data_IF_518841469625
#
_entry.id   IF_518841469625
#
_cell.length_a   1.000
_cell.length_b   1.000
_cell.length_c   1.000
_cell.angle_alpha   90.00
_cell.angle_beta   90.00
_cell.angle_gamma   90.00
#
_symmetry.space_group_name_H-M   'P 1'
#
loop_
_entity.id
_entity.type
_entity.pdbx_description
1 polymer ?
#
# COMPACT_ATOMS: atom_id res chain seq x y z
N UNK A 1 -5.31 -34.35 5.18
CA UNK A 1 -5.00 -33.29 5.89
C UNK A 1 -5.54 -32.59 7.09
N UNK A 2 -4.79 -32.34 7.92
CA UNK A 2 -5.49 -31.44 8.87
C UNK A 2 -5.16 -30.21 8.71
N UNK A 3 -6.41 -29.73 8.03
CA UNK A 3 -6.32 -28.22 7.64
C UNK A 3 -6.81 -27.45 9.40
N UNK A 4 -6.87 -26.38 9.20
CA UNK A 4 -6.99 -24.86 8.52
C UNK A 4 -6.20 -24.88 7.81
N UNK A 5 -6.85 -24.74 6.18
CA UNK A 5 -5.37 -24.00 5.06
C UNK A 5 -6.06 -22.27 6.50
N UNK A 6 -4.71 -21.91 6.65
CA UNK A 6 -4.82 -20.59 7.34
C UNK A 6 -6.05 -19.52 6.48
N UNK A 7 -6.65 -19.00 6.79
CA UNK A 7 -8.16 -18.37 5.85
C UNK A 7 -7.76 -16.87 6.94
N UNK A 8 -7.43 -15.70 6.04
CA UNK A 8 -7.53 -14.30 6.40
C UNK A 8 -8.50 -13.70 5.84
N UNK A 9 -8.32 -12.00 6.53
CA UNK A 9 -8.87 -10.69 5.71
C UNK A 9 -8.35 -10.83 4.32
N UNK A 10 -8.88 -11.15 3.07
CA UNK A 10 -7.90 -10.69 1.76
C UNK A 10 -8.01 -9.13 1.80
N UNK A 11 -6.46 -8.28 1.73
CA UNK A 11 -6.29 -7.13 2.01
C UNK A 11 -6.15 -6.99 0.16
N UNK A 12 -5.03 -7.88 -0.47
CA UNK A 12 -4.72 -6.89 -1.40
C UNK A 12 -4.93 -8.42 -2.60
N UNK A 13 -4.85 -7.75 -3.85
CA UNK A 13 -5.29 -8.50 -4.99
C UNK A 13 -4.43 -7.82 -5.92
N UNK A 14 -3.69 -8.55 -7.11
CA UNK A 14 -3.35 -8.21 -8.14
C UNK A 14 -3.26 -9.21 -9.21
N UNK A 15 -3.96 -8.69 -10.91
CA UNK A 15 -3.81 -9.28 -11.83
C UNK A 15 -2.50 -8.99 -12.45
N UNK A 16 -2.77 -9.78 -13.46
CA UNK A 16 -1.77 -9.79 -14.81
C UNK A 16 -2.10 -9.69 -15.91
N UNK A 17 -1.71 -8.34 -16.01
CA UNK A 17 -2.72 -7.87 -17.70
C UNK A 17 -2.24 -8.54 -18.53
N UNK A 18 -0.86 -9.22 -18.98
CA UNK A 18 0.09 -10.04 -20.36
C UNK A 18 -0.63 -11.22 -19.78
N UNK A 19 -0.87 -11.42 -18.98
CA UNK A 19 -1.62 -12.70 -18.14
C UNK A 19 -2.80 -13.29 -17.75
N UNK A 20 -4.17 -12.87 -18.30
CA UNK A 20 -5.28 -12.73 -17.58
C UNK A 20 -6.01 -13.82 -16.95
N UNK A 21 -5.16 -15.17 -16.71
CA UNK A 21 -5.38 -16.19 -16.05
C UNK A 21 -4.86 -16.41 -14.64
N UNK A 22 -3.99 -15.83 -14.74
CA UNK A 22 -2.89 -15.07 -13.86
C UNK A 22 -3.28 -14.00 -12.37
N UNK A 23 -3.37 -14.65 -11.29
CA UNK A 23 -4.14 -13.45 -10.34
C UNK A 23 -2.93 -13.78 -8.67
N UNK A 24 -2.72 -12.73 -7.87
CA UNK A 24 -2.18 -13.33 -6.63
C UNK A 24 -3.41 -12.30 -5.76
N UNK A 25 -3.43 -13.37 -4.45
CA UNK A 25 -4.29 -12.91 -3.52
C UNK A 25 -3.36 -12.42 -1.96
N UNK A 26 -3.57 -11.37 -1.40
CA UNK A 26 -2.62 -11.50 0.00
C UNK A 26 -3.62 -11.65 0.99
N UNK A 27 -3.23 -12.03 2.05
CA UNK A 27 -4.24 -12.30 2.92
C UNK A 27 -3.69 -11.77 4.57
N UNK A 28 -4.49 -11.01 5.33
CA UNK A 28 -4.03 -11.26 6.77
C UNK A 28 -3.82 -12.43 7.31
N UNK A 29 -2.64 -13.10 7.88
CA UNK A 29 -2.37 -14.41 8.47
C UNK A 29 -2.24 -15.33 7.58
N UNK A 30 -3.14 -15.25 6.34
CA UNK A 30 -3.09 -16.06 5.67
C UNK A 30 -1.67 -16.02 4.17
N UNK A 31 -0.93 -15.30 4.54
CA UNK A 31 0.11 -14.84 2.87
C UNK A 31 0.00 -14.76 2.26
N UNK A 32 0.72 -15.27 1.25
CA UNK A 32 0.36 -14.95 -0.50
C UNK A 32 -0.13 -16.09 -1.62
N UNK A 33 -1.20 -16.53 -1.85
CA UNK A 33 -1.64 -17.11 -3.05
C UNK A 33 -1.25 -17.12 -4.23
N UNK A 34 -1.22 -17.95 -5.55
CA UNK A 34 -1.25 -17.73 -6.67
C UNK A 34 -2.25 -18.36 -7.52
N UNK A 35 -3.09 -18.11 -8.43
CA UNK A 35 -4.01 -18.62 -9.60
C UNK A 35 -3.72 -18.65 -10.83
N UNK A 36 -2.96 -19.70 -11.58
CA UNK A 36 -2.99 -20.41 -12.93
C UNK A 36 -4.51 -20.31 -13.74
N UNK A 37 -5.22 -20.37 -13.24
CA UNK A 37 -6.65 -20.85 -13.75
C UNK A 37 -7.52 -19.69 -13.47
N UNK A 38 -7.57 -18.45 -13.79
CA UNK A 38 -8.57 -17.69 -13.39
C UNK A 38 -9.33 -17.69 -12.04
N UNK A 39 -8.51 -17.68 -11.35
CA UNK A 39 -8.97 -17.36 -9.40
C UNK A 39 -10.12 -19.08 -9.48
N UNK A 40 -9.89 -20.07 -10.30
CA UNK A 40 -10.54 -21.50 -9.68
C UNK A 40 -9.79 -22.19 -8.87
N UNK A 41 -8.64 -22.58 -8.75
CA UNK A 41 -7.35 -23.01 -7.86
C UNK A 41 -6.37 -22.03 -7.04
N UNK A 42 -6.22 -22.59 -6.24
CA UNK A 42 -5.23 -21.34 -5.38
C UNK A 42 -3.97 -21.98 -4.50
N UNK A 43 -2.74 -21.69 -4.83
CA UNK A 43 -1.90 -22.23 -4.31
C UNK A 43 -0.72 -21.12 -3.64
N UNK A 44 -0.20 -21.81 -2.31
CA UNK A 44 0.07 -20.73 -1.38
C UNK A 44 1.38 -20.94 -1.83
N UNK A 45 2.27 -19.54 -1.77
CA UNK A 45 3.43 -19.37 -2.31
C UNK A 45 4.19 -18.73 -1.68
N UNK A 46 3.98 -18.48 -0.45
CA UNK A 46 4.78 -17.26 0.71
C UNK A 46 4.68 -18.04 2.44
N UNK A 47 4.56 -19.08 2.04
CA UNK A 47 4.74 -20.22 3.57
C UNK A 47 5.89 -20.59 3.94
N UNK A 48 7.18 -20.31 3.64
CA UNK A 48 8.53 -20.12 3.82
C UNK A 48 9.18 -18.80 4.68
N UNK A 49 8.24 -18.07 4.29
CA UNK A 49 8.34 -16.63 4.95
C UNK A 49 7.91 -16.47 6.57
N UNK A 50 8.83 -15.77 6.84
CA UNK A 50 8.95 -15.59 8.89
C UNK A 50 7.32 -14.79 9.27
N UNK A 51 6.24 -14.22 8.32
CA UNK A 51 5.33 -13.61 8.53
C UNK A 51 4.05 -14.14 7.11
N UNK A 52 3.24 -14.13 7.72
CA UNK A 52 1.71 -14.34 6.97
C UNK A 52 0.93 -13.17 7.13
N UNK A 53 1.62 -12.55 7.94
CA UNK A 53 0.20 -11.08 7.82
C UNK A 53 0.73 -10.43 6.34
N UNK A 54 -0.13 -9.91 5.39
CA UNK A 54 0.39 -9.31 4.47
C UNK A 54 -0.62 -8.01 4.04
N UNK A 55 -0.17 -6.85 4.17
CA UNK A 55 -0.90 -5.55 3.81
C UNK A 55 -1.13 -5.68 2.27
N UNK A 56 0.18 -5.87 1.96
CA UNK A 56 0.37 -5.09 -0.04
C UNK A 56 0.70 -6.42 -0.77
N UNK A 57 0.18 -6.07 -2.11
CA UNK A 57 0.82 -6.58 -2.99
C UNK A 57 1.35 -5.79 -4.42
N UNK A 58 2.20 -5.97 -5.12
CA UNK A 58 2.49 -5.18 -6.51
C UNK A 58 2.99 -5.73 -7.50
N UNK A 59 2.42 -6.34 -8.65
CA UNK A 59 3.35 -6.85 -9.77
C UNK A 59 3.80 -6.04 -10.72
N UNK A 60 5.35 -6.08 -10.65
CA UNK A 60 5.69 -5.02 -12.11
C UNK A 60 5.16 -5.17 -13.33
N UNK A 61 4.45 -4.02 -13.43
CA UNK A 61 3.68 -4.14 -15.28
C UNK A 61 4.84 -4.52 -16.37
N UNK A 62 6.08 -4.10 -16.21
CA UNK A 62 7.00 -4.68 -17.38
C UNK A 62 7.39 -5.61 -17.00
N UNK A 63 7.46 -5.77 -15.87
CA UNK A 63 8.00 -7.74 -15.77
C UNK A 63 6.80 -8.43 -14.91
N UNK A 64 5.93 -9.10 -14.90
CA UNK A 64 5.19 -10.05 -14.27
C UNK A 64 5.88 -11.20 -13.58
N UNK A 65 7.11 -11.26 -13.79
CA UNK A 65 7.93 -12.26 -12.78
C UNK A 65 8.44 -11.38 -11.79
N UNK A 66 8.12 -10.15 -11.82
CA UNK A 66 8.74 -9.38 -10.36
C UNK A 66 7.47 -8.67 -9.38
N UNK A 67 7.37 -9.32 -8.21
CA UNK A 67 6.17 -9.22 -7.55
C UNK A 67 7.00 -8.37 -6.12
N UNK A 68 6.75 -7.47 -5.55
CA UNK A 68 6.71 -6.91 -4.48
C UNK A 68 5.33 -6.47 -2.87
N UNK A 69 6.05 -7.81 -1.85
CA UNK A 69 4.83 -7.47 -1.11
C UNK A 69 5.08 -7.17 0.21
N UNK A 70 4.24 -5.88 0.63
CA UNK A 70 4.27 -5.23 2.02
C UNK A 70 3.77 -6.26 3.23
N UNK A 71 4.38 -6.45 4.27
CA UNK A 71 3.79 -7.08 5.13
C UNK A 71 2.85 -6.25 6.55
N UNK A 72 2.28 -7.22 6.97
CA UNK A 72 1.86 -6.04 8.04
C UNK A 72 -0.19 -6.17 7.29
N UNK A 73 -1.04 -5.83 8.03
CA UNK A 73 -2.03 -5.67 7.72
C UNK A 73 -2.90 -4.21 6.76
N UNK A 74 -2.09 -3.37 7.30
CA UNK A 74 -1.95 -2.03 6.56
C UNK A 74 -3.50 -1.61 7.03
N UNK A 75 -4.67 -1.81 7.81
CA UNK A 75 -5.46 -1.44 8.76
C UNK A 75 -5.58 -1.16 10.28
N UNK A 76 -6.31 -0.34 10.82
CA UNK A 76 -6.53 -0.36 12.15
C UNK A 76 -7.75 -1.41 12.63
N UNK A 77 -7.37 -2.13 13.59
CA UNK A 77 -7.79 -3.05 14.20
C UNK A 77 -7.42 -3.81 15.18
N UNK A 78 -8.80 -3.72 16.06
CA UNK A 78 -7.97 -4.40 17.54
C UNK A 78 -6.99 -6.08 17.61
N UNK A 79 -7.04 -6.41 16.35
CA UNK A 79 -6.54 -7.95 16.27
C UNK A 79 -5.02 -7.82 15.20
N UNK A 80 -4.63 -6.66 15.35
CA UNK A 80 -3.79 -6.74 14.38
C UNK A 80 -2.60 -7.30 14.46
N UNK A 81 -2.10 -8.57 13.42
CA UNK A 81 -0.52 -8.76 12.97
C UNK A 81 0.17 -7.90 12.47
N UNK A 82 1.64 -7.68 12.95
CA UNK A 82 2.73 -6.99 12.37
C UNK A 82 3.16 -7.74 11.76
N UNK A 83 3.84 -7.04 10.38
CA UNK A 83 5.13 -7.58 9.45
C UNK A 83 6.49 -7.05 9.87
N UNK A 84 7.01 -7.52 8.73
CA UNK A 84 8.70 -7.08 9.07
C UNK A 84 9.26 -6.67 8.21
N UNK A 85 8.73 -5.81 6.73
CA UNK A 85 9.53 -5.14 6.13
C UNK A 85 8.41 -5.96 4.45
N UNK A 86 9.17 -5.85 3.72
CA UNK A 86 8.91 -5.67 2.48
C UNK A 86 10.11 -6.70 1.80
N UNK A 87 9.12 -7.69 1.21
CA UNK A 87 9.98 -8.60 0.12
C UNK A 87 9.87 -8.65 -1.61
N UNK A 88 10.27 -9.43 -2.00
CA UNK A 88 10.77 -9.20 -3.53
C UNK A 88 10.52 -10.40 -4.13
N UNK A 89 10.01 -10.83 -5.17
CA UNK A 89 9.93 -12.12 -6.29
C UNK A 89 10.50 -11.81 -7.01
N UNK A 90 11.65 -12.40 -8.02
CA UNK A 90 11.61 -11.93 -9.58
C UNK A 90 11.42 -13.34 -10.63
N UNK A 91 10.62 -14.41 -10.03
CA UNK A 91 10.71 -15.80 -10.46
C UNK A 91 8.92 -15.75 -10.30
N UNK A 92 8.53 -14.94 -10.42
CA UNK A 92 6.76 -15.27 -10.29
C UNK A 92 6.64 -15.70 -9.23
N UNK A 93 7.34 -15.96 -7.98
CA UNK A 93 6.49 -15.77 -6.58
C UNK A 93 7.05 -17.54 -6.28
N UNK A 94 8.41 -18.08 -7.21
CA UNK A 94 8.73 -19.21 -6.80
C UNK A 94 9.50 -18.91 -5.46
N UNK A 95 10.57 -17.72 -5.42
CA UNK A 95 11.48 -17.50 -4.25
C UNK A 95 11.37 -16.17 -3.58
N UNK A 96 11.89 -16.17 -2.68
CA UNK A 96 11.06 -14.55 -1.99
C UNK A 96 12.86 -13.83 -1.55
N UNK A 97 13.02 -12.84 -1.57
CA UNK A 97 14.53 -11.90 -0.72
C UNK A 97 13.56 -10.66 0.19
N UNK A 98 14.14 -10.59 1.37
CA UNK A 98 13.72 -9.80 2.26
C UNK A 98 14.28 -8.89 1.49
N UNK A 99 13.76 -7.34 1.57
CA UNK A 99 14.01 -6.16 1.19
C UNK A 99 14.43 -5.02 2.51
N UNK A 100 14.35 -5.20 3.71
CA UNK A 100 14.58 -4.56 4.88
C UNK A 100 13.46 -3.63 5.54
N UNK A 101 13.32 -2.73 6.04
CA UNK A 101 12.35 -1.99 6.40
C UNK A 101 11.32 -2.91 7.69
N UNK A 102 12.29 -3.57 8.45
CA UNK A 102 11.61 -4.69 9.27
C UNK A 102 11.34 -4.46 10.30
N UNK A 103 11.34 -2.73 10.72
CA UNK A 103 10.09 -2.35 11.88
C UNK A 103 9.26 -1.42 11.15
N UNK A 104 8.62 -1.28 10.04
CA UNK A 104 7.80 -0.68 9.51
C UNK A 104 6.04 -1.05 10.35
N UNK A 105 6.43 -2.51 9.98
CA UNK A 105 5.46 -2.76 10.87
C UNK A 105 3.71 -2.98 9.97
N UNK A 106 3.66 -2.47 9.50
CA UNK A 106 2.45 -1.78 8.63
C UNK A 106 2.87 -1.59 7.04
N UNK A 107 2.49 -2.52 6.27
CA UNK A 107 2.84 -1.74 4.86
C UNK A 107 1.28 -1.73 3.96
N UNK A 108 0.87 -1.09 4.16
CA UNK A 108 -0.84 -0.79 3.12
C UNK A 108 -0.99 -0.53 1.73
N UNK A 109 0.00 -0.23 1.00
CA UNK A 109 0.24 -0.10 0.21
C UNK A 109 1.50 -0.06 -0.52
N UNK A 110 1.56 -0.37 -2.15
CA UNK A 110 2.96 -0.33 -3.20
C UNK A 110 2.77 -0.16 -4.18
N UNK A 111 3.02 0.81 -4.75
CA UNK A 111 3.27 0.91 -6.17
C UNK A 111 4.30 0.47 -6.58
N UNK A 112 4.52 -0.29 -8.28
CA UNK A 112 6.13 -0.27 -8.70
C UNK A 112 6.03 0.49 -9.92
N UNK A 113 6.59 1.26 -10.20
CA UNK A 113 6.75 1.83 -12.21
C UNK A 113 6.48 0.84 -12.68
N UNK A 114 5.62 1.58 -14.05
CA UNK A 114 5.17 0.91 -14.70
C UNK A 114 6.17 0.06 -16.32
N UNK A 115 7.08 1.42 -16.09
CA UNK A 115 8.70 0.88 -17.40
C UNK A 115 9.81 0.75 -16.08
N UNK A 116 9.62 1.35 -15.15
CA UNK A 116 11.21 0.59 -14.35
C UNK A 116 10.50 -0.36 -13.22
N UNK A 117 10.85 -1.72 -13.16
CA UNK A 117 10.26 -2.65 -12.29
C UNK A 117 11.55 -2.41 -11.18
N UNK A 118 12.76 -1.50 -11.05
CA UNK A 118 13.13 -1.33 -9.72
C UNK A 118 12.90 0.20 -8.99
N UNK A 119 12.10 0.90 -9.66
CA UNK A 119 11.23 1.88 -9.29
C UNK A 119 10.19 1.44 -8.20
N UNK A 120 9.76 1.39 -7.00
CA UNK A 120 8.85 1.39 -6.29
C UNK A 120 8.80 2.20 -4.97
N UNK A 121 7.27 2.70 -4.63
CA UNK A 121 7.10 3.22 -3.52
C UNK A 121 6.10 2.34 -2.53
N UNK A 122 6.70 2.61 -1.42
CA UNK A 122 6.16 2.13 -0.20
C UNK A 122 5.19 2.69 0.69
N UNK A 123 4.02 2.92 0.81
CA UNK A 123 3.45 3.45 2.19
C UNK A 123 3.31 2.98 3.70
N UNK A 124 3.95 3.52 4.47
CA UNK A 124 4.74 2.79 5.53
C UNK A 124 3.49 3.37 6.76
N UNK A 125 2.71 2.42 7.33
CA UNK A 125 1.53 3.37 8.45
C UNK A 125 2.50 3.05 9.81
N UNK A 126 3.47 2.20 10.13
CA UNK A 126 4.23 2.42 11.00
C UNK A 126 3.51 1.32 12.41
N UNK A 127 4.07 1.48 13.04
CA UNK A 127 3.64 0.80 14.65
C UNK A 127 2.15 0.81 14.82
N UNK A 128 1.28 0.14 14.73
CA UNK A 128 -0.52 0.20 14.91
C UNK A 128 -0.64 0.64 16.47
N UNK A 129 0.30 0.34 17.24
CA UNK A 129 0.00 0.36 19.10
C UNK A 129 0.79 1.93 19.65
N UNK A 130 1.67 2.44 18.59
CA UNK A 130 2.88 3.47 19.74
C UNK A 130 2.98 4.42 18.24
N UNK A 131 3.64 5.82 18.53
CA UNK A 131 4.56 6.35 17.60
C UNK A 131 5.36 5.65 17.15
N UNK A 132 5.61 6.20 15.87
CA UNK A 132 7.22 5.20 15.09
C UNK A 132 7.68 5.76 14.45
N UNK A 133 9.20 6.50 14.21
CA UNK A 133 9.81 6.47 13.07
C UNK A 133 10.19 6.00 11.58
N UNK A 134 9.29 5.15 11.39
CA UNK A 134 9.17 4.57 10.56
C UNK A 134 8.07 4.88 9.64
N UNK A 135 7.03 6.08 10.02
CA UNK A 135 5.65 6.31 9.43
C UNK A 135 6.20 7.23 7.93
N UNK A 136 5.82 7.05 6.98
CA UNK A 136 6.25 7.78 6.22
C UNK A 136 5.77 7.21 4.35
N UNK A 137 6.07 7.77 3.11
CA UNK A 137 6.44 7.29 2.16
C UNK A 137 7.76 7.02 1.47
N UNK A 138 8.05 5.76 1.51
CA UNK A 138 9.21 5.94 1.03
C UNK A 138 9.13 5.03 -0.79
N UNK A 139 10.65 5.26 -0.87
CA UNK A 139 10.68 5.35 -2.34
C UNK A 139 12.05 4.26 -2.75
N UNK A 140 12.27 3.38 -3.33
CA UNK A 140 13.50 2.86 -3.92
C UNK A 140 13.89 2.97 -5.54
N UNK A 141 14.83 2.83 -5.75
CA UNK A 141 15.28 3.28 -7.14
C UNK A 141 16.25 1.86 -7.73
N UNK A 142 16.40 0.83 -7.00
CA UNK A 142 17.70 0.15 -7.17
C UNK A 142 17.08 -1.26 -6.74
N UNK A 143 15.21 -1.82 -6.92
CA UNK A 143 14.54 -2.93 -6.84
C UNK A 143 14.64 -3.17 -5.56
N UNK A 144 14.74 -2.22 -4.28
CA UNK A 144 14.55 -2.04 -3.32
C UNK A 144 15.75 -2.95 -2.01
N UNK A 145 16.40 -2.39 -3.16
CA UNK A 145 17.99 -2.88 -1.96
C UNK A 145 18.23 -1.26 -1.17
N UNK A 146 17.92 -0.54 -1.36
CA UNK A 146 17.97 1.06 -0.51
C UNK A 146 16.34 1.46 -0.41
N UNK A 147 15.88 2.09 0.64
CA UNK A 147 14.79 2.97 0.41
C UNK A 147 15.13 4.22 1.36
N UNK A 148 14.59 5.41 0.15
CA UNK A 148 14.58 6.52 0.85
C UNK A 148 12.94 7.27 1.63
N UNK A 149 12.74 7.75 2.78
CA UNK A 149 11.77 8.50 2.98
C UNK A 149 11.57 9.15 2.29
N UNK A 150 10.32 9.56 1.52
CA UNK A 150 10.18 10.82 0.66
C UNK A 150 9.23 11.76 1.35
N UNK A 151 8.34 11.58 1.89
CA UNK A 151 7.11 11.96 2.89
C UNK A 151 7.31 11.80 4.35
N UNK A 152 7.34 12.27 5.03
CA UNK A 152 7.63 12.27 6.29
C UNK A 152 6.66 13.55 7.25
N UNK A 153 5.91 13.40 8.26
CA UNK A 153 5.46 14.59 9.28
C UNK A 153 6.03 14.51 10.37
N UNK A 154 5.62 13.47 11.17
CA UNK A 154 5.95 13.12 12.73
C UNK A 154 5.48 11.43 13.00
N UNK A 155 5.42 11.19 14.25
CA UNK A 155 5.95 9.52 14.84
C UNK A 155 4.26 9.05 14.50
N UNK A 156 3.31 10.12 14.36
CA UNK A 156 1.54 9.29 14.64
C UNK A 156 1.11 9.52 13.04
N UNK A 157 1.41 10.15 12.17
CA UNK A 157 1.01 10.12 10.88
C UNK A 157 1.80 9.41 9.61
N UNK A 158 1.39 8.36 9.16
CA UNK A 158 2.10 7.22 8.38
C UNK A 158 1.71 7.56 7.37
N UNK A 159 2.49 6.51 6.01
CA UNK A 159 1.23 5.82 4.52
C UNK A 159 0.22 5.14 4.49
N UNK A 160 -0.80 5.65 4.12
CA UNK A 160 -1.61 4.81 4.25
C UNK A 160 -1.94 4.34 2.54
N UNK A 161 -1.33 5.15 1.50
CA UNK A 161 -1.97 4.42 0.18
C UNK A 161 -0.73 5.33 -0.57
N UNK A 162 -0.44 4.57 -2.07
CA UNK A 162 0.45 5.41 -2.78
C UNK A 162 0.33 4.75 -4.48
N UNK A 163 -0.08 5.40 -5.38
CA UNK A 163 -0.26 5.43 -6.70
C UNK A 163 0.65 5.80 -7.88
N UNK A 164 0.93 5.23 -8.85
CA UNK A 164 1.71 5.89 -9.67
C UNK A 164 0.63 6.06 -10.89
N UNK A 165 0.94 7.15 -11.74
CA UNK A 165 0.05 7.47 -12.94
C UNK A 165 0.45 6.52 -14.37
N UNK A 166 -0.34 5.50 -14.28
CA UNK A 166 0.26 4.32 -15.27
C UNK A 166 0.72 4.73 -16.67
N UNK A 167 1.24 6.16 -16.85
CA UNK A 167 0.71 6.77 -18.68
C UNK A 167 2.14 7.61 -18.24
N UNK A 168 2.04 8.22 -17.11
CA UNK A 168 3.34 9.45 -16.71
C UNK A 168 3.55 8.58 -15.52
N UNK A 169 4.95 7.68 -15.45
CA UNK A 169 5.17 8.18 -13.78
C UNK A 169 5.92 8.80 -12.96
N UNK A 170 6.10 10.17 -13.37
CA UNK A 170 6.83 10.91 -12.73
C UNK A 170 5.52 11.59 -11.85
N UNK A 171 4.59 11.02 -12.34
CA UNK A 171 3.08 11.92 -11.60
C UNK A 171 2.89 10.51 -10.77
N UNK A 172 3.05 11.13 -9.39
CA UNK A 172 2.81 9.70 -7.97
C UNK A 172 1.72 10.47 -7.36
N UNK A 173 0.73 10.11 -6.50
CA UNK A 173 -0.62 10.42 -5.46
C UNK A 173 0.06 9.19 -4.23
N UNK A 174 0.14 10.36 -3.19
CA UNK A 174 0.74 9.46 -1.58
C UNK A 174 -0.51 9.99 -0.62
N UNK A 175 -1.23 9.02 -0.18
CA UNK A 175 -2.13 9.29 0.87
C UNK A 175 -0.97 9.39 2.84
N UNK A 176 -1.50 10.33 3.41
CA UNK A 176 -0.60 10.04 4.81
C UNK A 176 -2.15 9.97 5.98
N UNK A 177 -2.29 9.19 6.68
CA UNK A 177 -3.15 8.87 7.77
C UNK A 177 -2.59 9.31 9.16
N UNK A 178 -3.12 9.64 10.15
CA UNK A 178 -2.86 9.89 11.54
C UNK A 178 -3.30 9.32 12.10
N UNK A 179 -3.10 7.95 12.16
CA UNK A 179 -3.69 7.00 13.50
C UNK A 179 -2.91 6.26 14.25
N UNK A 180 -4.00 5.61 15.26
CA UNK A 180 -3.55 4.72 16.39
C UNK A 180 -4.29 4.19 17.08
N UNK A 181 -4.12 2.61 16.84
CA UNK A 181 -4.68 1.43 17.84
C UNK A 181 -4.67 1.90 19.03
N UNK A 182 -5.84 2.07 20.05
CA UNK A 182 -5.76 1.71 21.33
C UNK A 182 -5.43 0.39 22.09
N UNK A 183 -5.16 0.30 23.18
CA UNK A 183 -5.43 -1.17 23.53
C UNK A 183 -6.68 -1.76 23.98
N UNK A 184 -7.03 -2.83 23.57
CA UNK A 184 -8.27 -3.45 23.72
C UNK A 184 -9.48 -2.66 23.12
N UNK A 185 -9.03 -2.00 21.85
CA UNK A 185 -10.12 -1.17 21.48
C UNK A 185 -10.72 -0.17 21.77
N UNK A 186 -9.92 0.25 22.98
CA UNK A 186 -10.00 1.23 24.27
C UNK A 186 -9.06 2.66 23.37
N UNK A 187 -9.37 3.79 23.04
CA UNK A 187 -8.61 5.51 23.05
C UNK A 187 -7.84 5.17 21.90
N UNK A 188 -8.64 4.74 20.69
CA UNK A 188 -8.47 4.24 19.20
C UNK A 188 -8.55 5.77 19.01
N UNK A 189 -7.29 6.43 17.80
CA UNK A 189 -7.31 7.63 17.04
C UNK A 189 -7.36 7.27 15.98
N UNK A 190 -8.15 7.62 15.31
CA UNK A 190 -8.40 7.48 13.98
C UNK A 190 -9.09 8.52 12.82
N UNK A 191 -9.02 9.75 13.39
CA UNK A 191 -9.45 10.82 12.94
C UNK A 191 -8.40 11.82 13.01
N UNK A 192 -7.33 11.65 13.65
CA UNK A 192 -5.97 12.81 13.18
C UNK A 192 -6.23 13.29 11.86
N UNK A 193 -5.73 14.87 12.02
CA UNK A 193 -6.15 15.73 10.46
C UNK A 193 -4.83 15.95 10.34
N UNK A 194 -3.60 15.68 10.76
CA UNK A 194 -2.33 15.61 10.06
C UNK A 194 -2.04 15.24 8.88
N UNK A 195 -2.81 13.98 8.42
CA UNK A 195 -2.58 13.31 7.07
C UNK A 195 -2.86 14.65 6.02
N UNK A 196 -3.36 13.99 4.94
CA UNK A 196 -3.95 14.27 3.47
C UNK A 196 -3.54 13.48 2.47
N UNK A 197 -3.80 14.21 1.26
CA UNK A 197 -3.00 13.33 -0.01
C UNK A 197 -2.52 14.55 -0.49
N UNK A 198 -1.39 14.22 -0.96
CA UNK A 198 0.05 14.34 -1.50
C UNK A 198 0.19 14.50 -2.89
N UNK A 199 0.97 15.23 -3.69
CA UNK A 199 0.94 14.79 -5.30
C UNK A 199 2.71 15.11 -5.78
N UNK A 200 3.40 14.07 -6.37
CA UNK A 200 4.42 14.67 -7.19
C UNK A 200 4.37 14.59 -8.47
N UNK A 201 5.19 15.24 -8.92
CA UNK A 201 4.91 15.52 -10.40
C UNK A 201 6.42 15.28 -11.32
N UNK A 202 7.20 15.10 -10.31
CA UNK A 202 9.06 14.25 -10.65
C UNK A 202 9.40 13.18 -9.99
N UNK A 203 8.93 12.34 -9.85
CA UNK A 203 8.67 10.93 -9.56
C UNK A 203 9.15 10.45 -8.29
N UNK A 204 8.10 11.47 -7.40
CA UNK A 204 8.71 11.24 -6.06
C UNK A 204 10.10 12.07 -5.34
N UNK A 205 10.10 13.13 -5.81
CA UNK A 205 11.36 14.08 -5.38
C UNK A 205 10.58 14.74 -4.40
N UNK A 206 9.61 15.81 -5.02
CA UNK A 206 9.12 16.98 -4.53
C UNK A 206 7.62 16.44 -4.45
N UNK A 207 6.96 17.26 -3.56
CA UNK A 207 5.76 16.82 -3.31
C UNK A 207 4.54 18.05 -2.94
N UNK A 208 3.43 17.64 -3.51
CA UNK A 208 2.58 19.38 -2.79
C UNK A 208 1.42 18.65 -2.22
N UNK A 209 1.00 19.30 -0.69
CA UNK A 209 -0.19 18.47 -0.41
C UNK A 209 -1.55 19.16 -1.46
N UNK A 210 -2.31 18.47 -1.90
CA UNK A 210 -3.85 18.43 -2.50
C UNK A 210 -4.89 18.98 -1.67
N UNK A 211 -5.61 19.81 -1.59
CA UNK A 211 -6.77 20.25 -0.71
C UNK A 211 -7.88 21.04 -0.90
N UNK A 212 -7.63 21.75 -2.49
CA UNK A 212 -8.74 22.11 -3.04
C UNK A 212 -9.70 20.92 -3.71
N UNK A 213 -11.15 21.65 -3.03
CA UNK A 213 -12.35 20.63 -3.08
C UNK A 213 -12.44 19.42 -1.67
N UNK A 214 -11.45 19.73 -0.80
CA UNK A 214 -11.20 18.33 0.06
C UNK A 214 -12.14 18.86 1.24
N UNK A 215 -12.07 18.55 1.92
CA UNK A 215 -12.84 18.65 3.13
C UNK A 215 -11.20 19.00 4.38
N UNK A 216 -11.53 20.62 4.94
CA UNK A 216 -10.12 20.85 5.62
C UNK A 216 -9.60 19.63 6.95
N UNK A 217 -10.69 19.02 7.35
CA UNK A 217 -10.65 18.23 8.11
C UNK A 217 -10.57 16.66 7.86
N UNK A 218 -9.99 16.63 7.08
CA UNK A 218 -9.63 15.18 5.93
C UNK A 218 -8.53 14.40 7.17
N UNK A 219 -9.52 13.14 6.84
CA UNK A 219 -8.50 12.39 8.00
C UNK A 219 -8.07 11.06 7.34
N UNK A 220 -8.48 10.46 6.49
CA UNK A 220 -8.25 9.60 6.04
C UNK A 220 -8.85 9.59 4.44
N UNK A 221 -7.61 8.98 3.40
CA UNK A 221 -8.26 9.26 2.07
C UNK A 221 -7.61 7.77 1.17
N UNK A 222 -8.17 7.92 0.18
CA UNK A 222 -7.54 6.72 -0.90
C UNK A 222 -7.63 6.97 -2.14
N UNK A 223 -6.76 7.22 -2.97
CA UNK A 223 -6.80 7.51 -4.34
C UNK A 223 -6.92 6.22 -5.29
N UNK A 224 -7.76 6.13 -6.04
CA UNK A 224 -7.68 5.25 -7.85
C UNK A 224 -7.41 6.44 -8.76
N UNK A 225 -6.49 5.81 -10.03
CA UNK A 225 -6.44 6.47 -11.24
C UNK A 225 -7.34 6.12 -12.55
N UNK A 226 -7.97 6.57 -13.04
CA UNK A 226 -8.47 5.89 -14.08
C UNK A 226 -7.26 5.75 -15.08
N UNK A 227 -6.95 4.30 -15.40
CA UNK A 227 -6.25 4.37 -16.61
C UNK A 227 -6.36 4.47 -17.68
N UNK A 228 -7.69 5.38 -18.17
CA UNK A 228 -7.69 5.52 -19.25
C UNK A 228 -7.68 7.09 -19.37
N UNK A 229 -7.85 7.58 -18.19
CA UNK A 229 -7.85 9.19 -18.03
C UNK A 229 -7.23 9.50 -17.28
N UNK A 230 -5.41 9.39 -16.98
CA UNK A 230 -5.06 9.62 -15.76
C UNK A 230 -5.19 11.08 -15.33
N UNK A 231 -6.24 12.12 -15.69
CA UNK A 231 -6.34 13.11 -14.90
C UNK A 231 -7.93 13.19 -14.10
N UNK A 232 -8.14 11.78 -14.66
CA UNK A 232 -9.65 11.63 -13.64
C UNK A 232 -9.26 10.75 -12.42
N UNK A 233 -9.23 11.25 -11.44
CA UNK A 233 -9.33 10.82 -10.30
C UNK A 233 -10.51 10.04 -9.06
N UNK A 234 -10.22 9.05 -8.87
CA UNK A 234 -11.49 9.12 -7.62
C UNK A 234 -11.35 8.80 -5.92
N UNK A 235 -11.83 9.47 -4.89
CA UNK A 235 -11.13 9.44 -3.53
C UNK A 235 -12.16 8.73 -2.88
N UNK A 236 -11.61 7.57 -1.76
CA UNK A 236 -13.19 7.82 -0.78
C UNK A 236 -11.83 8.55 0.51
N UNK A 237 -12.81 9.26 1.52
CA UNK A 237 -12.24 9.42 2.44
C UNK A 237 -12.98 9.38 3.62
N UNK A 238 -12.81 9.99 4.37
CA UNK A 238 -13.30 10.44 5.90
C UNK A 238 -12.61 11.39 6.19
N UNK A 239 -13.63 12.52 7.11
CA UNK A 239 -13.11 13.76 7.47
C UNK A 239 -13.80 13.38 9.13
N UNK A 240 -12.96 14.01 10.28
CA UNK A 240 -12.79 14.64 11.62
C UNK A 240 -14.49 14.78 11.81
N UNK A 241 -15.06 15.46 11.22
CA UNK A 241 -16.87 15.96 11.13
C UNK A 241 -17.13 14.42 10.80
N UNK A 242 -16.92 13.89 10.64
CA UNK A 242 -18.35 12.65 10.50
C UNK A 242 -18.67 12.09 9.03
N UNK A 243 -17.94 13.16 7.68
CA UNK A 243 -18.30 12.75 6.32
C UNK A 243 -17.46 11.48 6.02
N UNK A 244 -18.58 10.59 5.20
CA UNK A 244 -17.89 9.82 4.53
C UNK A 244 -17.82 9.54 3.29
N UNK A 245 -17.46 9.86 1.95
CA UNK A 245 -17.69 10.33 0.58
C UNK A 245 -16.91 9.46 -0.17
N UNK A 246 -17.35 9.87 -1.37
CA UNK A 246 -16.36 9.89 -2.44
C UNK A 246 -16.24 10.75 -3.28
N UNK A 247 -15.45 11.12 -3.74
CA UNK A 247 -14.89 12.62 -4.44
C UNK A 247 -14.21 11.93 -6.18
N UNK A 248 -14.61 12.94 -6.80
CA UNK A 248 -13.75 12.87 -8.03
C UNK A 248 -12.94 13.87 -8.54
N UNK A 249 -11.96 14.18 -9.12
CA UNK A 249 -11.74 15.42 -10.05
C UNK A 249 -11.22 14.46 -11.35
N UNK A 250 -11.61 16.11 -12.58
CA UNK A 250 -11.03 15.74 -13.69
C UNK A 250 -10.09 16.25 -14.08
N UNK A 251 -8.89 16.52 -13.33
CA UNK A 251 -8.43 17.66 -13.69
C UNK A 251 -7.07 17.17 -12.97
N UNK A 252 -6.38 16.00 -12.79
CA UNK A 252 -5.55 15.28 -12.13
C UNK A 252 -5.15 16.05 -10.69
N UNK A 253 -6.36 16.12 -9.72
CA UNK A 253 -6.53 16.58 -8.50
C UNK A 253 -5.99 18.08 -8.06
N UNK A 254 -6.41 18.92 -9.32
CA UNK A 254 -6.11 20.27 -9.21
C UNK A 254 -7.43 21.16 -8.38
N UNK A 255 -8.35 20.22 -8.90
CA UNK A 255 -9.57 20.59 -7.80
C UNK A 255 -10.22 19.16 -7.89
#
# INVERSE_FOLDING_TARGET
MIGPFRGGRTRAAAGVPRQPNVFYMAQVNGGVWKSDDYGRTWNPIFDDEPTQSIGAIAVAPSDPTIIYVGSGEGLHRPDLSVGNGIYKSTDAGKTWTHLGLNDAQQIPALAVDPRDPNRVFAAVLGHPYGPSEERGIYRSSDGGQTWQKVISKDENTGGSDVEIDPTNPDVVYASMWEAREGPWEDNNDYNGTSGGLFKSTDGGTTWRQLSNGLPKDLSQIYVAIAPSDPRRLYATLAAASGILSVYRSDDAGDS
#
